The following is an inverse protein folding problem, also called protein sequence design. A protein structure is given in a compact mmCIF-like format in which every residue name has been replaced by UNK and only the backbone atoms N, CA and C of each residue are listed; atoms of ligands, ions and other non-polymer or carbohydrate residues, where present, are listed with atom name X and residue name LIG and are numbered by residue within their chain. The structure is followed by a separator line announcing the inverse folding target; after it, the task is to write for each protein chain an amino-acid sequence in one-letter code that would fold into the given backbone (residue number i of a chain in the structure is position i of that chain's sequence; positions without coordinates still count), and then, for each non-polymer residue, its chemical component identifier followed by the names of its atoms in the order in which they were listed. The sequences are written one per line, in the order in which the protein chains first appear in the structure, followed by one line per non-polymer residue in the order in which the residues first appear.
data_IF_747358319897
#
_entry.id   IF_747358319897
#
_cell.length_a   1.000
_cell.length_b   1.000
_cell.length_c   1.000
_cell.angle_alpha   90.00
_cell.angle_beta   90.00
_cell.angle_gamma   90.00
#
_symmetry.space_group_name_H-M   'P 1'
#
loop_
_entity.id
_entity.type
_entity.pdbx_description
1 polymer ?
#
# COMPACT_ATOMS: atom_id res chain seq x y z
N UNK A 1 27.09 -12.49 2.85
CA UNK A 1 26.25 -12.42 1.42
C UNK A 1 26.14 -10.86 1.45
N UNK A 2 26.58 -10.09 0.88
CA UNK A 2 26.76 -8.16 0.89
C UNK A 2 25.56 -8.04 -0.18
N UNK A 3 24.50 -7.63 0.55
CA UNK A 3 23.29 -7.31 -0.54
C UNK A 3 23.64 -6.19 -1.22
N UNK A 4 23.58 -5.66 -2.25
CA UNK A 4 23.41 -4.53 -3.05
C UNK A 4 21.83 -4.11 -3.51
N UNK A 5 22.06 -2.30 -2.93
CA UNK A 5 20.72 -1.94 -3.39
C UNK A 5 20.62 -1.10 -4.77
N UNK A 6 20.05 -1.45 -5.74
CA UNK A 6 20.24 -0.47 -6.81
C UNK A 6 19.03 0.30 -7.24
N UNK A 7 19.72 1.98 -7.33
CA UNK A 7 18.11 2.54 -6.75
C UNK A 7 17.17 2.43 -8.27
N UNK A 8 15.99 2.48 -8.27
CA UNK A 8 15.00 2.00 -9.33
C UNK A 8 13.99 3.30 -9.25
N UNK A 9 13.54 4.05 -8.27
CA UNK A 9 13.41 5.27 -8.22
C UNK A 9 13.68 6.39 -7.15
N UNK A 10 14.03 7.37 -7.64
CA UNK A 10 15.04 8.08 -6.45
C UNK A 10 13.68 8.56 -5.56
N UNK A 11 14.64 9.31 -4.84
CA UNK A 11 13.58 9.77 -3.36
C UNK A 11 12.60 11.14 -3.95
N UNK A 12 13.11 11.68 -5.02
CA UNK A 12 12.76 12.89 -5.46
C UNK A 12 11.83 12.46 -6.65
N UNK A 13 11.71 11.54 -7.50
CA UNK A 13 10.66 10.63 -8.30
C UNK A 13 9.55 10.15 -7.54
N UNK A 14 9.79 9.89 -6.41
CA UNK A 14 8.86 9.17 -5.75
C UNK A 14 8.12 10.52 -4.59
N UNK A 15 8.76 11.63 -4.27
CA UNK A 15 8.03 12.57 -3.18
C UNK A 15 7.06 13.47 -4.69
N UNK A 16 7.68 13.52 -6.06
CA UNK A 16 7.16 14.42 -7.04
C UNK A 16 5.63 13.92 -7.16
N UNK A 17 6.06 12.27 -7.61
CA UNK A 17 4.57 11.26 -7.64
C UNK A 17 3.48 11.47 -6.35
N UNK A 18 3.97 11.16 -5.59
CA UNK A 18 3.18 11.26 -4.01
C UNK A 18 2.48 12.67 -3.55
N UNK A 19 3.13 13.62 -4.71
CA UNK A 19 2.52 15.03 -4.73
C UNK A 19 1.27 15.02 -5.86
N UNK A 20 1.53 14.63 -6.68
CA UNK A 20 0.52 14.32 -8.09
C UNK A 20 -0.51 13.24 -7.20
N UNK A 21 -0.10 12.62 -6.70
CA UNK A 21 -1.32 11.33 -6.56
C UNK A 21 -2.39 12.44 -5.27
N UNK A 22 -1.88 12.75 -4.59
CA UNK A 22 -2.66 13.42 -3.45
C UNK A 22 -3.47 15.15 -3.64
N UNK A 23 -2.96 15.78 -4.90
CA UNK A 23 -3.83 16.67 -5.63
C UNK A 23 -4.77 15.73 -6.25
N UNK A 24 -4.74 14.73 -7.08
CA UNK A 24 -5.72 14.02 -7.45
C UNK A 24 -6.89 13.63 -6.38
N UNK A 25 -6.14 13.26 -5.23
CA UNK A 25 -7.42 12.24 -4.15
C UNK A 25 -8.27 13.32 -3.70
N UNK A 26 -7.07 14.54 -3.57
CA UNK A 26 -8.01 15.85 -3.21
C UNK A 26 -9.01 16.29 -3.92
N UNK A 27 -8.98 16.37 -4.85
CA UNK A 27 -10.02 16.91 -5.63
C UNK A 27 -11.12 16.15 -6.13
N UNK A 28 -11.22 14.79 -6.08
CA UNK A 28 -11.73 13.45 -5.88
C UNK A 28 -12.53 13.66 -5.12
N UNK A 29 -12.25 14.00 -3.60
CA UNK A 29 -13.05 13.94 -2.54
C UNK A 29 -13.10 15.27 -2.25
N UNK A 30 -13.40 15.88 -3.04
CA UNK A 30 -13.91 17.83 -2.40
C UNK A 30 -14.90 18.07 -1.65
N UNK A 31 -15.32 18.46 -0.87
CA UNK A 31 -16.34 18.97 0.16
C UNK A 31 -16.50 17.27 1.06
N UNK A 32 -15.62 16.16 1.04
CA UNK A 32 -15.63 15.07 1.73
C UNK A 32 -14.78 15.34 2.58
N UNK A 33 -15.02 13.92 3.57
CA UNK A 33 -14.06 13.84 4.52
C UNK A 33 -13.19 12.06 4.06
N UNK A 34 -11.92 11.97 4.04
CA UNK A 34 -11.33 10.82 3.89
C UNK A 34 -10.98 9.73 4.68
N UNK A 35 -11.56 8.71 5.11
CA UNK A 35 -10.98 7.57 6.09
C UNK A 35 -9.92 6.98 5.60
N UNK A 36 -8.38 6.97 6.09
CA UNK A 36 -7.31 6.16 5.60
C UNK A 36 -6.93 5.42 6.39
N UNK A 37 -6.84 4.14 5.80
CA UNK A 37 -6.58 2.52 6.11
C UNK A 37 -4.80 2.37 5.58
N UNK A 38 -3.95 2.90 6.79
CA UNK A 38 -2.76 2.01 6.47
C UNK A 38 -2.69 0.43 6.68
N UNK A 39 -2.49 0.40 5.84
CA UNK A 39 -1.86 -1.24 5.99
C UNK A 39 -0.96 -1.83 6.40
N UNK A 40 -0.44 -2.07 8.06
CA UNK A 40 1.10 -2.20 8.35
C UNK A 40 2.00 -2.99 8.26
N UNK A 41 3.39 -3.52 8.13
CA UNK A 41 3.80 -2.23 8.33
C UNK A 41 4.56 -1.44 7.15
N UNK A 42 4.12 -1.98 5.68
CA UNK A 42 4.99 -1.83 4.52
C UNK A 42 4.27 -0.38 4.05
N UNK A 43 2.69 -0.28 4.51
CA UNK A 43 2.46 1.16 3.76
C UNK A 43 2.67 2.28 5.02
N UNK A 44 3.60 2.27 5.87
CA UNK A 44 3.47 3.14 7.15
C UNK A 44 3.92 4.47 6.61
N UNK A 45 5.32 4.98 5.72
CA UNK A 45 5.66 5.22 5.47
C UNK A 45 4.93 6.30 3.98
N UNK A 46 4.59 5.73 3.44
CA UNK A 46 3.88 6.02 1.73
C UNK A 46 2.31 6.91 2.53
N UNK A 47 1.61 6.03 3.69
CA UNK A 47 0.18 6.91 4.39
C UNK A 47 0.96 8.31 4.59
N UNK A 48 1.79 8.13 5.65
CA UNK A 48 2.53 9.26 6.16
C UNK A 48 2.06 10.53 5.36
N UNK A 49 3.38 10.29 3.87
CA UNK A 49 3.84 11.03 3.07
C UNK A 49 2.39 11.62 2.61
N UNK A 50 1.71 10.58 1.99
CA UNK A 50 0.21 11.17 1.08
C UNK A 50 -0.74 11.89 2.08
N UNK A 51 -0.70 11.79 3.34
CA UNK A 51 -1.93 12.39 4.29
C UNK A 51 -1.59 13.75 4.20
N UNK A 52 -0.47 13.50 5.08
CA UNK A 52 0.26 15.39 5.28
C UNK A 52 -0.07 16.29 3.66
N UNK A 53 -0.05 15.48 2.58
CA UNK A 53 -0.61 16.08 1.12
C UNK A 53 -2.00 16.21 0.69
N UNK A 54 -2.73 15.67 1.46
CA UNK A 54 -4.21 15.65 1.07
C UNK A 54 -4.91 17.25 1.74
N UNK A 55 -5.26 17.60 1.05
CA UNK A 55 -5.95 18.74 1.25
C UNK A 55 -7.39 19.00 2.16
N UNK A 56 -8.01 18.00 1.84
CA UNK A 56 -9.72 17.73 2.66
C UNK A 56 -9.44 16.71 3.87
N UNK A 57 -9.82 16.64 4.77
CA UNK A 57 -10.01 16.05 6.02
C UNK A 57 -9.40 14.68 6.01
N UNK A 58 -8.86 14.34 6.80
CA UNK A 58 -8.09 13.27 6.66
C UNK A 58 -8.09 12.87 8.06
N UNK A 59 -9.03 11.31 8.52
CA UNK A 59 -8.55 10.88 9.77
C UNK A 59 -7.68 9.27 9.28
N UNK A 60 -6.97 8.73 10.39
CA UNK A 60 -6.10 7.78 10.21
C UNK A 60 -6.61 6.57 10.79
N UNK A 61 -6.25 5.82 10.34
CA UNK A 61 -6.45 3.88 11.26
C UNK A 61 -5.49 3.10 10.59
N UNK A 62 -4.94 2.29 11.31
CA UNK A 62 -3.78 1.27 11.10
C UNK A 62 -4.86 0.05 11.35
N UNK A 63 -4.18 -1.15 10.76
CA UNK A 63 -4.76 -2.66 10.41
C UNK A 63 -3.81 -3.35 10.03
N UNK A 64 -3.14 -4.49 10.35
CA UNK A 64 -2.74 -5.52 10.38
C UNK A 64 -2.74 -6.61 10.20
N UNK A 65 -2.28 -7.44 8.82
CA UNK A 65 -3.08 -9.08 8.49
C UNK A 65 -1.74 -9.66 8.36
N UNK A 66 -1.96 -10.78 8.26
CA UNK A 66 -1.05 -11.67 7.63
C UNK A 66 -1.82 -13.16 7.46
N UNK A 67 -1.33 -13.21 5.71
CA UNK A 67 -1.82 -13.97 5.38
C UNK A 67 -1.50 -15.74 5.61
N UNK A 68 -2.47 -16.90 5.36
CA UNK A 68 -2.39 -17.93 6.14
C UNK A 68 -1.51 -18.74 4.80
N UNK A 69 -0.62 -19.58 5.38
CA UNK A 69 0.50 -20.39 4.51
C UNK A 69 1.56 -19.34 3.56
N UNK A 70 2.16 -19.99 3.28
CA UNK A 70 3.77 -19.83 2.09
C UNK A 70 2.58 -18.87 0.99
N UNK A 71 3.49 -17.26 0.53
CA UNK A 71 3.10 -16.74 -0.46
C UNK A 71 2.75 -17.11 -1.78
N UNK A 72 3.48 -18.67 -2.10
CA UNK A 72 3.07 -19.22 -3.56
C UNK A 72 1.88 -20.47 -3.50
N UNK A 73 1.60 -20.03 -2.16
CA UNK A 73 0.19 -21.38 -2.13
C UNK A 73 -1.19 -20.97 -1.58
N UNK A 74 -0.92 -19.81 -0.90
CA UNK A 74 -1.66 -19.02 -0.15
C UNK A 74 -2.84 -18.89 -0.86
N UNK A 75 -4.42 -19.02 -0.40
CA UNK A 75 -5.66 -19.16 -0.90
C UNK A 75 -6.14 -17.78 -0.43
N UNK A 76 -5.02 -16.84 -0.72
CA UNK A 76 -5.78 -15.05 -0.01
C UNK A 76 -6.28 -14.82 1.50
N UNK A 77 -6.84 -16.16 2.32
CA UNK A 77 -7.34 -15.97 3.42
C UNK A 77 -6.12 -15.22 4.51
N UNK A 78 -6.54 -14.48 4.99
CA UNK A 78 -5.95 -13.62 5.86
C UNK A 78 -6.33 -13.25 7.58
N UNK A 79 -5.48 -13.30 8.08
CA UNK A 79 -5.62 -13.10 9.60
C UNK A 79 -5.39 -11.95 10.15
N UNK A 80 -6.41 -11.00 10.93
CA UNK A 80 -6.45 -9.43 11.55
C UNK A 80 -5.43 -9.87 12.74
N UNK A 81 -4.21 -9.08 12.48
CA UNK A 81 -3.35 -9.19 13.80
C UNK A 81 -3.90 -7.85 14.22
N UNK A 82 -3.67 -6.75 13.84
CA UNK A 82 -4.71 -6.05 14.07
C UNK A 82 -5.78 -5.41 14.02
N UNK A 83 -6.97 -5.06 14.38
CA UNK A 83 -7.82 -4.60 13.48
C UNK A 83 -7.91 -2.78 13.71
N UNK A 84 -8.76 -2.38 12.92
CA UNK A 84 -9.30 -0.80 13.07
C UNK A 84 -9.84 -0.30 14.39
N UNK A 85 -9.52 0.24 14.66
CA UNK A 85 -9.84 1.24 15.83
C UNK A 85 -11.51 1.58 15.66
N UNK A 86 -11.68 2.23 14.76
CA UNK A 86 -12.94 3.01 14.14
C UNK A 86 -13.76 2.01 13.35
N UNK A 87 -15.00 2.17 13.52
CA UNK A 87 -16.10 1.64 12.61
C UNK A 87 -15.80 2.21 11.53
N UNK A 88 -16.06 1.36 10.41
CA UNK A 88 -16.71 1.69 8.98
C UNK A 88 -17.97 2.53 8.47
N UNK A 89 -18.50 2.32 9.13
CA UNK A 89 -20.40 2.03 9.08
C UNK A 89 -20.32 3.82 8.18
N UNK A 90 -20.83 4.14 7.10
CA UNK A 90 -21.13 5.66 6.76
C UNK A 90 -19.62 6.43 6.33
N UNK A 91 -18.61 5.75 6.45
CA UNK A 91 -17.34 6.67 5.77
C UNK A 91 -16.99 6.64 4.15
N UNK A 92 -16.24 7.05 4.03
CA UNK A 92 -15.81 7.30 2.54
C UNK A 92 -13.74 6.72 3.01
N UNK A 93 -13.59 5.51 2.62
CA UNK A 93 -12.25 4.73 3.11
C UNK A 93 -11.79 4.64 1.91
N UNK A 94 -10.41 4.97 2.39
CA UNK A 94 -9.49 5.11 1.33
C UNK A 94 -7.92 4.03 2.17
N UNK A 95 -8.15 2.99 1.16
CA UNK A 95 -7.03 1.66 1.63
C UNK A 95 -5.66 2.26 1.17
N UNK A 96 -4.69 2.38 1.88
CA UNK A 96 -3.49 2.89 0.93
C UNK A 96 -2.00 1.57 1.52
N UNK A 97 -2.12 0.97 0.41
CA UNK A 97 -1.01 0.37 0.41
C UNK A 97 0.61 0.34 0.16
N UNK A 98 1.47 -0.21 0.08
CA UNK A 98 2.75 -0.33 -0.45
C UNK A 98 3.12 -0.59 -1.93
N UNK A 99 2.40 -2.20 -1.65
CA UNK A 99 2.55 -2.51 -3.10
C UNK A 99 1.72 -3.62 -3.15
N UNK A 100 1.09 -3.60 -4.37
CA UNK A 100 0.02 -5.03 -4.87
C UNK A 100 1.10 -5.99 -5.70
N UNK A 101 0.35 -7.35 -5.55
CA UNK A 101 1.66 -8.28 -5.94
C UNK A 101 0.20 -8.91 -6.84
N UNK A 102 -0.22 -9.72 -6.02
CA UNK A 102 -0.89 -11.10 -6.76
C UNK A 102 -2.59 -10.69 -6.46
N UNK A 103 -2.40 -9.99 -5.51
CA UNK A 103 -3.95 -9.49 -5.11
C UNK A 103 -4.56 -10.22 -3.84
N UNK A 104 -4.28 -11.34 -4.13
CA UNK A 104 -5.02 -12.46 -2.94
C UNK A 104 -5.39 -12.09 -1.95
N UNK A 105 -4.73 -11.30 -1.27
CA UNK A 105 -4.40 -10.62 -0.01
C UNK A 105 -5.27 -9.91 0.08
N UNK A 106 -5.16 -8.64 -0.73
CA UNK A 106 -5.68 -7.31 -0.44
C UNK A 106 -7.13 -7.63 -1.33
N UNK A 107 -8.02 -8.58 -2.14
CA UNK A 107 -8.87 -9.02 -2.81
C UNK A 107 -10.07 -9.19 -1.39
N UNK A 108 -9.28 -10.44 -0.35
CA UNK A 108 -9.72 -11.05 0.42
C UNK A 108 -10.48 -9.52 1.21
N UNK A 109 -9.03 -8.49 1.84
CA UNK A 109 -9.50 -7.70 2.89
C UNK A 109 -10.74 -7.27 2.33
N UNK A 110 -10.24 -6.22 1.25
CA UNK A 110 -11.28 -5.34 0.29
C UNK A 110 -12.98 -5.98 0.74
N UNK A 111 -13.28 -7.32 0.61
CA UNK A 111 -14.14 -7.72 0.76
C UNK A 111 -14.61 -8.19 1.85
N UNK A 112 -13.25 -8.08 3.39
CA UNK A 112 -14.09 -8.56 4.65
C UNK A 112 -14.43 -6.54 4.77
N UNK A 113 -14.15 -5.97 4.49
CA UNK A 113 -14.14 -4.33 5.08
C UNK A 113 -14.90 -3.90 4.49
N UNK A 114 -15.92 -4.65 2.83
CA UNK A 114 -16.67 -4.35 2.79
C UNK A 114 -18.22 -4.29 3.38
N UNK A 115 -18.16 -5.61 3.90
CA UNK A 115 -19.19 -6.09 5.35
C UNK A 115 -19.52 -5.30 6.16
N UNK A 116 -18.44 -3.83 6.56
CA UNK A 116 -18.33 -3.02 8.02
C UNK A 116 -19.48 -2.09 6.89
N UNK A 117 -19.85 -2.40 5.88
CA UNK A 117 -21.13 -1.03 5.53
C UNK A 117 -20.03 0.71 5.18
N UNK A 118 -19.34 0.66 4.77
CA UNK A 118 -18.69 1.91 4.22
C UNK A 118 -19.56 2.66 3.33
N UNK A 119 -19.33 3.77 3.40
CA UNK A 119 -20.10 4.58 2.19
C UNK A 119 -19.56 4.02 1.09
N UNK A 120 -18.50 4.69 0.94
CA UNK A 120 -16.84 3.70 -0.04
C UNK A 120 -15.97 3.54 -0.04
N UNK A 121 -15.67 2.65 -0.71
CA UNK A 121 -13.91 1.93 -0.56
C UNK A 121 -13.53 1.99 -1.89
N UNK A 122 -11.98 2.73 -1.69
CA UNK A 122 -10.60 2.71 -2.99
C UNK A 122 -9.69 2.50 -2.32
N UNK A 123 -8.85 2.38 -3.55
CA UNK A 123 -7.65 1.94 -3.00
C UNK A 123 -5.93 2.51 -3.54
N UNK A 124 -5.39 2.75 -3.05
CA UNK A 124 -4.55 3.46 -3.15
C UNK A 124 -3.03 2.74 -3.10
N UNK A 125 -2.15 2.79 -4.18
CA UNK A 125 -0.58 1.97 -3.57
C UNK A 125 0.18 2.75 -4.08
N UNK A 126 1.48 2.38 -3.85
CA UNK A 126 2.78 3.26 -4.05
C UNK A 126 3.08 2.43 -4.85
N UNK A 127 3.51 1.20 -4.78
CA UNK A 127 3.60 0.31 -6.10
C UNK A 127 3.05 -0.74 -6.69
N UNK A 128 2.64 -1.31 -7.81
CA UNK A 128 2.09 -2.29 -8.40
C UNK A 128 2.90 -3.19 -9.32
N UNK A 129 2.73 -4.29 -9.33
CA UNK A 129 3.08 -5.38 -10.30
C UNK A 129 2.22 -5.61 -10.72
N UNK A 130 1.32 -5.46 -12.08
CA UNK A 130 0.47 -6.05 -13.14
C UNK A 130 0.52 -7.56 -13.07
N UNK A 131 1.76 -7.67 -13.63
CA UNK A 131 2.36 -8.63 -14.46
C UNK A 131 2.07 -10.81 -13.29
N UNK A 132 2.09 -9.98 -12.03
CA UNK A 132 2.11 -10.66 -10.94
C UNK A 132 0.66 -11.08 -10.28
N UNK A 133 -0.46 -10.62 -10.77
CA UNK A 133 -2.05 -10.86 -10.33
C UNK A 133 -2.52 -11.62 -11.05
N UNK A 134 -3.37 -12.39 -10.16
CA UNK A 134 -3.66 -13.24 -10.20
C UNK A 134 -5.34 -13.41 -9.71
N UNK A 135 -5.69 -12.14 -8.56
CA UNK A 135 -6.90 -11.89 -8.89
C UNK A 135 -7.14 -10.43 -8.59
N UNK A 136 -8.37 -10.36 -9.15
CA UNK A 136 -8.66 -9.14 -10.08
C UNK A 136 -8.80 -7.86 -9.17
N UNK A 137 -8.23 -6.53 -8.93
CA UNK A 137 -8.68 -5.80 -7.67
C UNK A 137 -8.63 -4.44 -8.64
N UNK A 138 -9.71 -3.67 -8.53
CA UNK A 138 -10.10 -2.41 -8.67
C UNK A 138 -8.90 -1.28 -7.96
N UNK A 139 -7.52 -0.88 -8.48
CA UNK A 139 -6.59 0.29 -8.13
C UNK A 139 -6.90 1.44 -8.79
N UNK A 140 -7.30 2.08 -7.48
CA UNK A 140 -8.13 3.59 -8.15
C UNK A 140 -6.96 4.74 -8.29
N UNK A 141 -5.99 4.83 -7.39
CA UNK A 141 -4.64 5.55 -7.25
C UNK A 141 -3.85 4.63 -7.56
N UNK A 142 -2.24 4.54 -8.33
CA UNK A 142 -1.44 3.60 -8.39
C UNK A 142 -0.46 5.07 -8.85
N UNK A 143 1.22 5.08 -7.81
CA UNK A 143 1.89 5.72 -7.71
C UNK A 143 2.92 5.49 -9.03
N UNK A 144 3.10 4.02 -9.14
CA UNK A 144 4.42 3.51 -10.13
C UNK A 144 3.87 2.20 -10.43
N UNK A 145 3.63 1.65 -11.74
CA UNK A 145 3.79 0.36 -11.85
C UNK A 145 5.22 -0.14 -12.62
N UNK A 146 5.66 -1.06 -11.45
CA UNK A 146 6.53 -1.67 -11.78
C UNK A 146 7.12 -2.84 -12.12
N UNK A 147 7.96 -3.61 -13.05
CA UNK A 147 8.45 -4.68 -13.00
C UNK A 147 8.66 -5.63 -11.74
N UNK A 148 8.83 -7.00 -12.43
CA UNK A 148 8.61 -8.68 -11.16
C UNK A 148 10.07 -8.51 -10.67
N UNK A 149 10.57 -7.47 -10.00
CA UNK A 149 12.10 -7.22 -9.11
C UNK A 149 11.30 -7.31 -7.91
N UNK A 150 12.27 -7.51 -6.83
CA UNK A 150 12.47 -7.78 -5.64
C UNK A 150 13.19 -5.88 -4.81
N UNK A 151 11.74 -5.41 -4.36
CA UNK A 151 11.88 -3.68 -3.90
C UNK A 151 11.78 -3.78 -2.46
N UNK A 152 12.74 -2.71 -1.77
CA UNK A 152 12.72 -2.38 -0.92
C UNK A 152 12.75 -0.75 -0.53
N UNK A 153 12.60 -0.66 0.60
CA UNK A 153 12.61 1.25 0.28
C UNK A 153 11.36 1.88 0.83
N UNK A 154 11.25 2.58 1.16
CA UNK A 154 9.82 3.69 1.57
C UNK A 154 8.96 2.66 2.11
N UNK A 155 9.40 2.27 3.29
CA UNK A 155 8.42 0.88 4.11
C UNK A 155 8.49 -0.48 3.30
N UNK A 156 9.15 -0.98 2.68
CA UNK A 156 9.14 -2.31 1.83
C UNK A 156 10.38 -2.77 2.57
N UNK A 157 10.35 -4.07 2.61
CA UNK A 157 11.59 -4.52 3.30
C UNK A 157 12.33 -5.70 3.00
N UNK A 158 13.56 -6.29 3.18
CA UNK A 158 14.26 -7.46 3.00
C UNK A 158 14.60 -7.81 4.66
N UNK A 159 14.16 -8.91 4.86
CA UNK A 159 14.19 -9.53 6.55
C UNK A 159 14.57 -8.50 7.77
N UNK A 160 13.39 -7.56 7.51
CA UNK A 160 12.91 -6.53 8.21
C UNK A 160 13.70 -5.63 8.20
N UNK A 161 14.90 -5.34 7.43
CA UNK A 161 15.78 -4.45 6.67
C UNK A 161 14.82 -3.87 5.61
N UNK A 162 15.90 -2.14 5.74
CA UNK A 162 15.71 -1.31 4.15
C UNK A 162 14.17 -0.59 4.49
N UNK A 163 13.41 -0.85 5.28
CA UNK A 163 12.01 -0.11 5.39
C UNK A 163 12.30 1.24 5.21
N UNK A 164 12.95 1.75 5.94
CA UNK A 164 13.69 3.16 6.12
C UNK A 164 14.66 3.94 4.65
N UNK A 165 14.83 3.45 4.21
CA UNK A 165 15.45 3.94 2.55
C UNK A 165 14.23 4.61 1.86
N UNK A 166 15.19 6.20 2.04
CA UNK A 166 13.88 7.35 0.99
C UNK A 166 13.89 7.20 0.02
N UNK A 167 14.09 6.22 -1.17
CA UNK A 167 13.98 5.75 -2.45
C UNK A 167 13.47 4.17 -2.38
N UNK A 168 13.08 3.81 -3.77
CA UNK A 168 12.84 2.63 -3.95
C UNK A 168 13.86 2.28 -4.58
N UNK A 169 14.46 0.81 -3.79
CA UNK A 169 15.91 0.09 -4.72
C UNK A 169 15.40 -1.76 -4.66
N UNK A 170 16.59 -2.03 -6.00
CA UNK A 170 16.29 -3.27 -6.23
C UNK A 170 17.48 -3.88 -5.52
N UNK A 171 16.85 -5.02 -4.54
CA UNK A 171 18.39 -5.82 -3.94
C UNK A 171 18.56 -7.08 -5.27
N UNK A 172 19.86 -6.76 -5.53
CA UNK A 172 20.59 -7.87 -6.15
C UNK A 172 21.34 -8.08 -4.82
N UNK A 173 21.20 -9.97 -5.00
CA UNK A 173 21.94 -10.91 -4.22
C UNK A 173 23.15 -11.24 -4.87
N UNK A 174 24.45 -10.75 -4.32
CA UNK A 174 25.86 -11.26 -5.21
C UNK A 174 25.82 -12.65 -5.11
N UNK A 175 26.10 -13.25 -6.43
CA UNK A 175 26.29 -14.05 -6.48
C UNK A 175 27.62 -14.56 -5.66
N UNK A 176 27.71 -15.86 -5.03
CA UNK A 176 28.54 -16.19 -3.90
C UNK A 176 29.84 -16.87 -4.85
#
# INVERSE_FOLDING_TARGET
MSENIKVLLSEEEVDSRIKQIAAKISKDYAGKEIHLICVLKGGVFFTCELAKRITVPVSLDFMSVSSYGDDTKSSGVVKIVKDLDQPLEGKDVLIVEDIIDSGRTLSYLIEILKQRNPNSIRLCTLLDKPERRVRDVRVDYCCFNIPDEFVVGYGLDYAQKYRNLPFIGVVELGED
#
